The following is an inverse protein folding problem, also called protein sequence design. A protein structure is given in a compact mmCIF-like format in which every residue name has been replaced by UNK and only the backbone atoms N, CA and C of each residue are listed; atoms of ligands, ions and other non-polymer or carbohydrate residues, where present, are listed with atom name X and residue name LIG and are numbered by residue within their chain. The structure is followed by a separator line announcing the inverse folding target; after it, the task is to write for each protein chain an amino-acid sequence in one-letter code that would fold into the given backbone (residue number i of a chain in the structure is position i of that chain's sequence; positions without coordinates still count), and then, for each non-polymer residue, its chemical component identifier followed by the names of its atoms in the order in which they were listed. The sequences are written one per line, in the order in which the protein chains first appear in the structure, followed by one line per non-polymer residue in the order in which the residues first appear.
data_IF_194159035788
#
_entry.id   IF_194159035788
#
_cell.length_a   1.000
_cell.length_b   1.000
_cell.length_c   1.000
_cell.angle_alpha   90.00
_cell.angle_beta   90.00
_cell.angle_gamma   90.00
#
_symmetry.space_group_name_H-M   'P 1'
#
loop_
_entity.id
_entity.type
_entity.pdbx_description
1 polymer ?
#
# COMPACT_ATOMS: atom_id res chain seq x y z
N UNK A 1 6.60 -20.39 0.77
CA UNK A 1 7.77 -19.65 1.68
C UNK A 1 8.01 -20.35 2.75
N UNK A 2 8.97 -20.74 2.83
CA UNK A 2 9.44 -20.81 4.37
C UNK A 2 10.04 -20.31 5.02
N UNK A 3 8.89 -19.34 5.74
CA UNK A 3 9.67 -17.75 7.05
C UNK A 3 8.76 -18.44 7.71
N UNK A 4 9.22 -18.14 9.57
CA UNK A 4 8.12 -18.27 10.41
C UNK A 4 7.99 -16.59 10.53
N UNK A 5 6.55 -17.19 11.15
CA UNK A 5 5.89 -16.35 11.27
C UNK A 5 5.95 -15.17 12.81
N UNK A 6 6.03 -13.70 12.50
CA UNK A 6 6.62 -12.90 13.17
C UNK A 6 7.87 -12.20 13.04
N UNK A 7 8.82 -12.92 12.17
CA UNK A 7 9.99 -12.53 11.49
C UNK A 7 9.70 -10.58 10.90
N UNK A 8 10.66 -10.10 10.62
CA UNK A 8 10.66 -9.03 9.78
C UNK A 8 11.37 -9.53 8.29
N UNK A 9 10.31 -8.95 7.70
CA UNK A 9 11.04 -9.94 5.91
C UNK A 9 10.79 -8.00 5.01
N UNK A 10 11.52 -8.19 4.73
CA UNK A 10 11.96 -7.36 3.27
C UNK A 10 10.96 -8.14 1.87
N UNK A 11 10.19 -7.32 1.58
CA UNK A 11 9.43 -7.81 0.54
C UNK A 11 10.02 -6.67 -1.00
N UNK A 12 10.53 -7.08 -1.85
CA UNK A 12 10.73 -6.55 -2.96
C UNK A 12 9.62 -6.96 -4.34
N UNK A 13 9.32 -5.44 -5.17
CA UNK A 13 8.74 -5.68 -5.92
C UNK A 13 9.69 -5.91 -7.59
N UNK A 14 9.05 -7.24 -7.93
CA UNK A 14 10.19 -7.61 -8.95
C UNK A 14 9.40 -7.38 -10.64
N UNK A 15 7.75 -7.13 -10.70
CA UNK A 15 7.38 -6.79 -11.53
C UNK A 15 5.70 -6.46 -11.34
N UNK A 16 5.48 -5.29 -12.13
CA UNK A 16 4.04 -4.65 -11.69
C UNK A 16 2.92 -5.22 -12.32
N UNK A 17 1.96 -6.04 -11.22
CA UNK A 17 0.96 -6.63 -11.22
C UNK A 17 0.30 -6.11 -12.57
N UNK A 18 -0.35 -6.88 -13.36
CA UNK A 18 -1.70 -6.83 -14.46
C UNK A 18 -2.43 -7.22 -14.10
N UNK A 19 -3.25 -8.24 -12.88
CA UNK A 19 -4.54 -8.50 -12.87
C UNK A 19 -4.55 -7.41 -11.66
N UNK A 20 -5.97 -7.04 -11.23
CA UNK A 20 -6.70 -5.86 -10.86
C UNK A 20 -6.52 -6.48 -8.94
N UNK A 21 -6.70 -7.57 -8.75
CA UNK A 21 -7.06 -8.80 -7.64
C UNK A 21 -5.32 -8.27 -6.98
N UNK A 22 -4.13 -8.64 -7.87
CA UNK A 22 -2.68 -8.86 -7.15
C UNK A 22 -2.68 -7.50 -7.14
N UNK A 23 -2.95 -6.10 -7.59
CA UNK A 23 -2.89 -4.81 -7.19
C UNK A 23 -3.24 -4.44 -5.87
N UNK A 24 -4.69 -4.93 -6.01
CA UNK A 24 -5.23 -4.69 -4.26
C UNK A 24 -4.71 -5.37 -3.12
N UNK A 25 -4.06 -6.47 -3.59
CA UNK A 25 -3.27 -7.20 -2.36
C UNK A 25 -2.32 -6.95 -1.57
N UNK A 26 -1.23 -6.59 -3.24
CA UNK A 26 0.40 -5.38 -2.90
C UNK A 26 -0.11 -4.69 -2.29
N UNK A 27 -1.30 -3.79 -2.40
CA UNK A 27 -1.01 -2.35 -2.37
C UNK A 27 -1.16 -2.43 -0.37
N UNK A 28 -2.82 -3.56 -0.56
CA UNK A 28 -2.74 -3.37 1.36
C UNK A 28 -1.61 -4.42 1.53
N UNK A 29 -0.91 -5.03 1.42
CA UNK A 29 0.05 -5.81 2.29
C UNK A 29 1.42 -4.95 2.18
N UNK A 30 1.71 -3.96 1.62
CA UNK A 30 2.75 -2.89 1.42
C UNK A 30 2.70 -1.90 2.41
N UNK A 31 0.82 -1.50 1.87
CA UNK A 31 0.84 -0.33 3.19
C UNK A 31 1.16 -0.29 4.80
N UNK A 32 1.17 -2.02 5.19
CA UNK A 32 1.68 -1.49 6.31
C UNK A 32 2.76 -1.44 6.71
N UNK A 33 3.75 -1.18 5.62
CA UNK A 33 5.27 -0.70 5.77
C UNK A 33 5.08 0.43 6.54
N UNK A 34 5.72 0.26 7.82
CA UNK A 34 5.73 1.73 9.21
C UNK A 34 6.29 3.12 8.29
N UNK A 35 7.02 3.14 7.14
CA UNK A 35 7.38 4.68 6.20
C UNK A 35 5.87 5.01 5.75
N UNK A 36 5.00 3.68 5.12
CA UNK A 36 3.96 3.60 4.08
C UNK A 36 2.43 4.32 5.47
N UNK A 37 2.40 3.73 6.27
CA UNK A 37 1.83 4.14 7.22
C UNK A 37 1.97 5.41 7.69
N UNK A 38 2.80 5.49 8.05
CA UNK A 38 3.37 7.57 8.71
C UNK A 38 2.79 8.25 7.68
N UNK A 39 3.06 7.91 6.70
CA UNK A 39 2.81 8.68 5.83
C UNK A 39 1.33 8.84 5.28
N UNK A 40 1.01 7.68 5.50
CA UNK A 40 -0.90 7.84 5.46
C UNK A 40 -1.76 8.54 6.24
N UNK A 41 -1.08 8.41 7.71
CA UNK A 41 -1.29 9.57 8.93
C UNK A 41 -0.89 10.62 8.59
N UNK A 42 0.01 11.36 7.67
CA UNK A 42 0.35 12.74 7.82
C UNK A 42 -0.53 13.14 7.03
N UNK A 43 -0.72 12.44 5.43
CA UNK A 43 -1.60 12.84 4.59
C UNK A 43 -3.08 12.64 5.12
N UNK A 44 -3.24 12.32 5.81
CA UNK A 44 -4.96 12.62 6.78
C UNK A 44 -4.89 13.63 7.08
N UNK A 45 -4.03 14.05 8.39
CA UNK A 45 -3.93 15.22 8.76
C UNK A 45 -3.85 16.30 8.27
N UNK A 46 -2.53 16.91 7.75
CA UNK A 46 -2.80 18.30 6.48
C UNK A 46 -3.67 18.19 5.32
N UNK A 47 -4.54 17.34 4.74
CA UNK A 47 -5.13 17.46 3.51
C UNK A 47 -6.22 18.90 3.81
N UNK A 48 -6.18 19.49 2.73
CA UNK A 48 -7.28 20.48 2.29
C UNK A 48 -8.68 19.76 2.04
N UNK A 49 -9.04 18.99 3.01
CA UNK A 49 -10.03 18.12 3.29
C UNK A 49 -11.68 18.41 2.28
N UNK A 50 -11.45 19.55 2.22
CA UNK A 50 -12.94 20.40 1.49
C UNK A 50 -12.53 21.72 0.23
N UNK A 51 -12.67 21.39 -1.18
CA UNK A 51 -12.20 22.34 -2.17
C UNK A 51 -13.94 22.64 -2.24
N UNK A 52 -14.16 23.76 -1.46
CA UNK A 52 -15.93 24.44 -1.88
C UNK A 52 -15.62 25.04 -3.91
N UNK A 53 -16.69 24.85 -4.28
CA UNK A 53 -17.05 25.47 -5.70
C UNK A 53 -18.35 25.95 -5.79
N UNK A 54 -18.57 26.52 -6.48
CA UNK A 54 -20.02 27.28 -7.22
C UNK A 54 -20.82 26.60 -8.45
N UNK A 55 -21.74 26.01 -8.69
CA UNK A 55 -22.19 25.50 -10.10
C UNK A 55 -23.63 25.55 -9.79
N UNK A 56 -24.33 26.21 -10.69
CA UNK A 56 -25.99 26.26 -10.87
C UNK A 56 -26.15 27.09 -9.66
N UNK A 57 -26.07 28.39 -9.22
CA UNK A 57 -26.22 28.60 -7.90
C UNK A 57 -25.96 28.45 -6.91
N UNK A 58 -25.35 27.02 -6.83
CA UNK A 58 -25.40 26.42 -5.31
C UNK A 58 -23.75 26.42 -5.04
N UNK A 59 -23.52 25.68 -3.90
CA UNK A 59 -22.14 25.75 -3.42
C UNK A 59 -21.78 23.98 -3.21
N UNK A 60 -20.72 23.81 -4.05
CA UNK A 60 -20.81 22.13 -4.36
C UNK A 60 -19.26 21.90 -2.77
N UNK A 61 -19.14 20.75 -2.59
CA UNK A 61 -17.96 20.10 -2.08
C UNK A 61 -17.37 19.15 -2.32
N UNK A 62 -16.28 19.25 -2.20
CA UNK A 62 -15.48 18.43 -3.10
C UNK A 62 -14.51 17.52 -2.12
N UNK A 63 -14.76 16.58 -1.18
CA UNK A 63 -13.95 15.40 -0.61
C UNK A 63 -12.93 14.99 -1.60
N UNK A 64 -11.46 15.91 -1.33
CA UNK A 64 -10.33 15.51 -1.98
C UNK A 64 -9.99 13.70 -1.96
N UNK A 65 -9.64 12.81 -2.13
CA UNK A 65 -9.28 11.60 -2.06
C UNK A 65 -7.63 11.32 -1.83
N UNK A 66 -7.04 10.72 -1.30
CA UNK A 66 -5.44 11.26 -1.48
C UNK A 66 -5.18 9.74 -1.84
N UNK A 67 -3.95 10.37 -2.10
CA UNK A 67 -3.09 8.70 -3.26
C UNK A 67 -2.56 7.64 -2.43
N UNK A 68 -2.72 6.71 -1.98
CA UNK A 68 -2.38 5.52 -1.21
C UNK A 68 -0.51 5.73 -1.69
N UNK A 69 0.03 5.85 -0.24
CA UNK A 69 1.42 6.25 0.17
C UNK A 69 2.53 4.84 -0.83
N UNK A 70 1.83 3.93 -1.54
CA UNK A 70 2.35 2.58 -1.64
C UNK A 70 2.67 2.55 -3.04
N UNK A 71 3.49 2.72 -4.15
CA UNK A 71 4.02 2.76 -5.33
C UNK A 71 4.39 0.63 -5.79
N UNK A 72 3.42 0.48 -6.54
CA UNK A 72 3.75 -1.02 -6.87
C UNK A 72 4.62 -1.39 -8.62
N UNK A 73 5.92 0.11 -8.52
CA UNK A 73 7.32 -0.08 -9.67
C UNK A 73 7.92 -1.18 -9.07
N UNK A 74 8.37 -1.88 -10.17
CA UNK A 74 9.25 -2.88 -10.15
C UNK A 74 10.80 -2.13 -9.26
N UNK A 75 11.39 -2.64 -8.28
CA UNK A 75 12.70 -2.42 -7.68
C UNK A 75 12.89 -1.97 -6.34
N UNK A 76 11.05 -1.49 -6.34
CA UNK A 76 10.65 -0.57 -4.62
C UNK A 76 10.53 -1.65 -4.13
N UNK A 77 11.10 -1.30 -2.56
CA UNK A 77 11.08 -2.62 -1.31
C UNK A 77 10.60 -2.06 0.00
N UNK A 78 9.63 -3.03 0.46
CA UNK A 78 8.97 -2.66 1.69
C UNK A 78 9.41 -3.57 2.87
N UNK A 79 9.52 -2.55 4.08
CA UNK A 79 9.77 -3.63 5.27
C UNK A 79 7.93 -3.96 6.16
N UNK A 80 8.06 -5.08 6.38
CA UNK A 80 6.31 -5.80 6.82
C UNK A 80 7.27 -6.65 7.94
N UNK A 81 6.00 -6.63 9.04
CA UNK A 81 6.31 -7.49 9.85
C UNK A 81 5.34 -8.93 8.93
N UNK A 82 5.87 -10.61 9.35
CA UNK A 82 5.17 -11.59 8.63
C UNK A 82 4.41 -12.13 9.78
N UNK A 83 3.28 -11.33 9.64
CA UNK A 83 2.23 -12.15 9.97
C UNK A 83 1.82 -12.97 9.46
N UNK A 84 1.14 -14.21 9.77
CA UNK A 84 0.55 -15.17 8.94
C UNK A 84 -0.54 -14.90 7.77
N UNK A 85 -1.02 -13.43 7.76
CA UNK A 85 -2.17 -13.38 7.30
C UNK A 85 -0.84 -12.59 6.31
N UNK A 86 -0.07 -12.22 6.60
CA UNK A 86 0.93 -11.42 5.53
C UNK A 86 1.72 -12.32 4.85
N UNK A 87 2.19 -13.26 5.46
CA UNK A 87 2.21 -14.49 4.45
C UNK A 87 2.07 -15.20 3.42
N UNK A 88 0.71 -15.35 3.92
CA UNK A 88 -0.37 -16.06 2.96
C UNK A 88 -0.29 -15.59 1.83
N UNK A 89 -0.68 -14.13 2.27
CA UNK A 89 -0.97 -12.87 0.87
C UNK A 89 -0.10 -12.82 -0.03
N UNK A 90 1.41 -12.93 0.89
CA UNK A 90 2.54 -12.91 -0.49
C UNK A 90 2.70 -14.25 -1.07
N UNK A 91 2.36 -15.45 -0.38
CA UNK A 91 2.36 -16.78 -1.64
C UNK A 91 1.53 -16.57 -2.52
N UNK A 92 0.33 -15.77 -2.64
CA UNK A 92 -0.70 -16.01 -3.75
C UNK A 92 -0.11 -15.21 -4.49
N UNK A 93 1.25 -13.80 -4.44
CA UNK A 93 1.55 -12.89 -5.01
C UNK A 93 3.19 -12.98 -5.35
N UNK A 94 3.28 -14.42 -5.22
CA UNK A 94 4.44 -14.32 -5.30
C UNK A 94 5.50 -14.27 -6.85
N UNK A 95 4.28 -14.29 -7.29
CA UNK A 95 5.51 -14.41 -9.08
C UNK A 95 5.79 -12.46 -9.16
N UNK A 96 4.90 -11.38 -8.38
CA UNK A 96 5.25 -10.42 -8.65
C UNK A 96 6.03 -9.63 -7.38
N UNK A 97 6.71 -10.75 -6.65
CA UNK A 97 7.08 -10.25 -5.48
C UNK A 97 8.66 -11.14 -5.16
N UNK A 98 9.83 -10.40 -4.65
CA UNK A 98 10.90 -11.23 -4.38
C UNK A 98 10.64 -10.75 -2.56
N UNK A 99 10.74 -11.86 -1.76
CA UNK A 99 10.63 -11.55 -0.14
C UNK A 99 12.18 -12.27 0.77
N UNK A 100 12.99 -11.54 1.07
CA UNK A 100 13.86 -12.25 1.97
C UNK A 100 13.94 -11.38 3.54
N UNK A 101 14.47 -12.32 4.30
CA UNK A 101 14.81 -11.95 5.66
C UNK A 101 15.07 -11.03 6.08
N UNK A 102 14.89 -10.28 6.72
CA UNK A 102 15.24 -8.83 7.32
C UNK A 102 16.00 -8.83 8.37
#
# INVERSE_FOLDING_TARGET
MDIAPGTKIRVEITATPRSEAARKTLTRVCSKDPRAVRQSRWRKQHRPSLRKSRRGGRMWEHRMKSRVPVQLTPGSSYTLHGSADVLRDLQSVSRWVAVTPA
#
